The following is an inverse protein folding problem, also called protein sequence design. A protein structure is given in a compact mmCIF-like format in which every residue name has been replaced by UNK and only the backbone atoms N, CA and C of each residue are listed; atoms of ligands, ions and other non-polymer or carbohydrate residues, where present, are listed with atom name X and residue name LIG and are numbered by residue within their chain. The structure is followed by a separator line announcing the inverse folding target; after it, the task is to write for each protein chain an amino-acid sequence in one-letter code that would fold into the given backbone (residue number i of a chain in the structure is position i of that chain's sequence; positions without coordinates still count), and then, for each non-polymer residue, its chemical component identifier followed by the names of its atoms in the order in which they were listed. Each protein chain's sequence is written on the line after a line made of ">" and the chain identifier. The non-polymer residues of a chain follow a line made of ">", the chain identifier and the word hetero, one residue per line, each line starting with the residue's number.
data_IF_560106465418
#
_entry.id   IF_560106465418
#
_cell.length_a   1.000
_cell.length_b   1.000
_cell.length_c   1.000
_cell.angle_alpha   90.00
_cell.angle_beta   90.00
_cell.angle_gamma   90.00
#
_symmetry.space_group_name_H-M   'P 1'
#
loop_
_entity.id
_entity.type
_entity.pdbx_description
1 polymer ?
#
# COMPACT_ATOMS: atom_id res chain seq x y z
N UNK A 1 9.66 9.06 -1.80
CA UNK A 1 9.25 7.58 -2.14
C UNK A 1 10.23 6.90 -3.08
N UNK A 2 10.52 5.73 -2.49
CA UNK A 2 11.08 5.19 -4.08
C UNK A 2 10.48 4.38 -5.12
N UNK A 3 10.77 4.84 -6.32
CA UNK A 3 10.36 4.41 -7.79
C UNK A 3 10.47 2.96 -7.88
N UNK A 4 9.25 2.34 -7.80
CA UNK A 4 9.41 0.82 -7.70
C UNK A 4 9.37 0.68 -9.27
N UNK A 5 9.89 -0.80 -9.59
CA UNK A 5 9.96 -1.42 -11.10
C UNK A 5 8.92 -2.00 -11.50
N UNK A 6 8.04 -1.72 -11.86
CA UNK A 6 6.76 -2.03 -12.30
C UNK A 6 7.02 -3.36 -12.74
N UNK A 7 8.18 -3.33 -13.79
CA UNK A 7 8.30 -4.89 -14.49
C UNK A 7 8.93 -5.70 -13.58
N UNK A 8 9.78 -5.62 -13.40
CA UNK A 8 10.33 -6.59 -11.69
C UNK A 8 8.99 -7.08 -10.89
N UNK A 9 8.00 -6.05 -10.27
CA UNK A 9 7.05 -6.16 -9.41
C UNK A 9 6.09 -7.32 -9.93
N UNK A 10 5.78 -7.28 -11.11
CA UNK A 10 4.89 -8.21 -12.20
C UNK A 10 5.60 -9.60 -11.94
N UNK A 11 6.42 -10.23 -11.96
CA UNK A 11 7.53 -11.04 -11.68
C UNK A 11 7.06 -11.71 -10.20
N UNK A 12 6.73 -10.69 -9.54
CA UNK A 12 7.04 -11.51 -8.06
C UNK A 12 5.84 -11.27 -7.08
N UNK A 13 4.70 -10.35 -7.92
CA UNK A 13 3.15 -10.32 -7.28
C UNK A 13 2.07 -11.14 -6.73
N UNK A 14 2.62 -12.35 -6.66
CA UNK A 14 1.97 -13.62 -6.38
C UNK A 14 0.93 -12.87 -4.82
N UNK A 15 1.80 -12.93 -4.05
CA UNK A 15 1.26 -12.29 -2.71
C UNK A 15 0.04 -10.92 -2.90
N UNK A 16 0.75 -10.20 -3.69
CA UNK A 16 -0.62 -8.70 -4.12
C UNK A 16 -1.60 -9.27 -5.02
N UNK A 17 -1.30 -10.48 -5.47
CA UNK A 17 -2.44 -10.68 -6.65
C UNK A 17 -3.51 -11.57 -5.71
N UNK A 18 -3.20 -12.22 -4.85
CA UNK A 18 -3.66 -13.06 -3.70
C UNK A 18 -4.65 -12.16 -2.76
N UNK A 19 -3.71 -11.05 -2.38
CA UNK A 19 -4.48 -10.08 -1.48
C UNK A 19 -5.42 -9.06 -2.23
N UNK A 20 -5.34 -8.97 -3.69
CA UNK A 20 -6.47 -8.19 -4.39
C UNK A 20 -7.52 -9.27 -4.76
N UNK A 21 -7.53 -10.23 -4.71
CA UNK A 21 -8.79 -11.33 -5.15
C UNK A 21 -9.53 -11.32 -3.92
N UNK A 22 -8.87 -11.11 -2.72
CA UNK A 22 -9.60 -11.49 -1.16
C UNK A 22 -10.57 -10.12 -0.91
N UNK A 23 -9.59 -8.71 -1.71
CA UNK A 23 -10.52 -7.92 -1.51
C UNK A 23 -11.87 -7.01 -2.28
N UNK A 24 -11.34 -7.52 -3.80
CA UNK A 24 -12.30 -7.55 -4.77
C UNK A 24 -13.69 -7.98 -4.37
N UNK A 25 -13.43 -9.07 -3.75
CA UNK A 25 -14.59 -10.40 -3.60
C UNK A 25 -15.10 -9.29 -2.92
N UNK A 26 -14.99 -8.53 -1.59
CA UNK A 26 -15.58 -7.80 -0.79
C UNK A 26 -15.85 -6.71 -0.94
N UNK A 27 -15.44 -5.80 -2.51
CA UNK A 27 -15.92 -4.86 -2.98
C UNK A 27 -16.98 -4.80 -3.42
N UNK A 28 -18.00 -3.15 -2.51
CA UNK A 28 -19.54 -3.41 -3.10
C UNK A 28 -20.18 -2.14 -4.26
N UNK A 29 -19.50 -2.18 -5.49
CA UNK A 29 -19.69 -1.28 -6.63
C UNK A 29 -20.89 -0.86 -7.18
N UNK A 30 -22.00 -1.58 -6.73
CA UNK A 30 -23.48 -0.89 -7.13
C UNK A 30 -23.47 0.67 -7.12
N UNK A 31 -23.60 1.10 -8.38
CA UNK A 31 -24.07 2.46 -8.40
C UNK A 31 -23.04 3.63 -8.51
N UNK A 32 -21.76 3.06 -8.37
CA UNK A 32 -20.38 3.84 -8.43
C UNK A 32 -20.18 4.52 -10.17
N UNK A 33 -20.42 5.81 -10.23
CA UNK A 33 -20.26 6.28 -11.45
C UNK A 33 -18.71 6.75 -11.90
N UNK A 34 -18.02 6.75 -10.18
CA UNK A 34 -17.10 7.80 -10.21
C UNK A 34 -15.82 7.11 -9.50
N UNK A 35 -14.32 6.29 -9.83
CA UNK A 35 -13.42 5.61 -8.32
C UNK A 35 -12.59 6.03 -8.66
N UNK A 36 -11.53 6.30 -7.02
CA UNK A 36 -10.25 7.11 -7.15
C UNK A 36 -9.52 5.31 -6.63
N UNK A 37 -8.57 5.12 -7.71
CA UNK A 37 -7.71 4.37 -6.84
C UNK A 37 -6.34 5.24 -6.09
N UNK A 38 -5.99 4.91 -4.86
CA UNK A 38 -4.78 5.51 -4.37
C UNK A 38 -3.33 5.03 -3.98
N UNK A 39 -2.69 4.83 -4.69
CA UNK A 39 -1.61 4.25 -4.62
C UNK A 39 -1.78 2.94 -5.63
N UNK A 40 -2.03 3.04 -7.32
CA UNK A 40 -2.76 1.84 -7.83
C UNK A 40 -1.89 1.17 -7.84
N UNK A 41 -0.42 1.48 -8.31
CA UNK A 41 0.98 0.75 -8.43
C UNK A 41 0.77 0.47 -10.23
N UNK A 42 1.20 -0.86 -10.57
CA UNK A 42 1.06 -0.99 -11.83
C UNK A 42 -0.42 -0.85 -13.00
N UNK A 43 -1.34 -0.76 -11.81
CA UNK A 43 -2.86 -0.41 -12.18
C UNK A 43 -3.90 -1.92 -12.28
N UNK A 44 -3.25 -2.84 -12.48
CA UNK A 44 -3.83 -3.98 -12.20
C UNK A 44 -5.09 -4.17 -11.99
N UNK A 45 -5.03 -3.99 -10.26
CA UNK A 45 -6.42 -3.88 -9.71
C UNK A 45 -7.25 -2.88 -9.86
N UNK A 46 -6.76 -1.94 -10.06
CA UNK A 46 -7.43 -0.55 -10.95
C UNK A 46 -8.23 -1.05 -12.17
N UNK A 47 -7.80 -1.62 -13.02
CA UNK A 47 -8.25 -2.42 -14.01
C UNK A 47 -9.41 -3.15 -13.97
N UNK A 48 -8.42 -4.01 -12.98
CA UNK A 48 -9.89 -5.18 -12.58
C UNK A 48 -11.65 -4.43 -11.91
N UNK A 49 -11.21 -3.41 -10.94
CA UNK A 49 -12.71 -2.88 -10.61
C UNK A 49 -12.75 -2.05 -11.76
N UNK A 50 -12.56 -1.57 -12.62
CA UNK A 50 -12.89 -0.99 -13.98
C UNK A 50 -13.66 -1.59 -14.86
N UNK A 51 -13.58 -3.12 -15.04
CA UNK A 51 -14.13 -4.31 -15.59
C UNK A 51 -15.05 -4.41 -15.17
N UNK A 52 -15.39 -4.44 -13.29
CA UNK A 52 -16.70 -4.69 -12.96
C UNK A 52 -17.76 -3.68 -13.28
N UNK A 53 -17.14 -2.16 -13.47
CA UNK A 53 -18.11 -1.11 -12.95
C UNK A 53 -17.85 -0.10 -14.79
N UNK A 54 -18.15 -0.61 -16.15
CA UNK A 54 -17.88 -0.40 -17.33
C UNK A 54 -17.60 1.18 -17.60
N UNK A 55 -19.28 1.60 -17.12
CA UNK A 55 -19.49 3.13 -16.97
C UNK A 55 -19.24 4.08 -16.76
N UNK A 56 -18.17 3.68 -15.76
CA UNK A 56 -17.92 4.46 -14.37
C UNK A 56 -16.82 5.11 -14.78
N UNK A 57 -16.55 6.33 -14.74
CA UNK A 57 -14.53 6.69 -14.24
C UNK A 57 -13.79 6.26 -13.70
N UNK A 58 -12.71 5.44 -13.47
CA UNK A 58 -11.75 4.76 -12.94
C UNK A 58 -10.90 5.35 -12.90
N UNK A 59 -10.11 6.43 -11.81
CA UNK A 59 -8.68 6.90 -12.29
C UNK A 59 -7.84 6.24 -10.69
N UNK A 60 -6.80 5.73 -11.57
CA UNK A 60 -5.57 5.55 -10.64
C UNK A 60 -4.36 6.39 -10.53
N UNK A 61 -4.06 6.76 -9.13
CA UNK A 61 -3.20 7.65 -8.75
C UNK A 61 -1.95 6.75 -8.07
N UNK A 62 -0.43 7.51 -8.32
CA UNK A 62 0.74 6.83 -7.98
C UNK A 62 1.50 7.40 -8.22
N UNK A 63 2.71 7.65 -6.87
CA UNK A 63 3.71 8.89 -7.19
C UNK A 63 4.56 7.63 -7.71
N UNK A 64 5.06 6.48 -8.57
CA UNK A 64 5.59 5.75 -9.36
C UNK A 64 5.72 6.14 -10.83
N UNK A 65 6.68 7.07 -11.51
CA UNK A 65 6.27 7.38 -12.95
C UNK A 65 6.48 6.09 -13.74
N UNK A 66 7.22 4.97 -12.76
CA UNK A 66 7.67 3.72 -13.73
C UNK A 66 6.43 2.68 -13.94
N UNK A 67 5.54 2.75 -12.15
CA UNK A 67 4.14 2.28 -12.42
C UNK A 67 3.46 2.71 -12.97
N UNK A 68 3.39 4.01 -13.45
CA UNK A 68 2.33 4.50 -14.27
C UNK A 68 2.94 4.36 -15.33
N UNK A 69 3.98 4.23 -16.18
CA UNK A 69 4.43 3.78 -17.20
C UNK A 69 4.06 2.39 -17.59
N UNK A 70 3.18 1.41 -17.32
CA UNK A 70 3.16 -0.10 -17.07
C UNK A 70 1.61 -0.26 -17.06
N UNK A 71 0.60 0.79 -16.46
CA UNK A 71 -0.48 0.70 -16.15
C UNK A 71 -1.32 0.59 -17.55
N UNK A 72 -2.83 -0.29 -17.28
CA UNK A 72 -3.11 -0.37 -18.53
C UNK A 72 -4.46 0.97 -18.69
N UNK A 73 -4.18 1.41 -19.76
CA UNK A 73 -5.50 2.86 -19.81
C UNK A 73 -6.21 2.91 -20.86
N UNK A 74 -7.61 3.01 -20.82
CA UNK A 74 -8.13 2.64 -21.73
C UNK A 74 -9.75 3.16 -21.75
N UNK A 75 -10.44 3.80 -22.30
CA UNK A 75 -12.27 4.15 -22.34
C UNK A 75 -11.83 5.19 -21.36
N UNK A 76 -12.96 4.15 -20.26
CA UNK A 76 -12.89 5.09 -19.20
C UNK A 76 -11.96 5.00 -18.17
N UNK A 77 -10.97 4.05 -18.36
CA UNK A 77 -9.97 4.25 -16.98
C UNK A 77 -8.97 4.93 -17.46
N UNK A 78 -8.50 5.39 -16.49
CA UNK A 78 -6.86 6.70 -16.61
C UNK A 78 -5.74 6.37 -15.18
N UNK A 79 -5.35 6.54 -15.74
CA UNK A 79 -3.73 7.04 -14.52
C UNK A 79 -3.21 8.40 -14.36
N UNK A 80 -2.92 8.73 -13.23
CA UNK A 80 -2.30 9.60 -13.16
C UNK A 80 -1.18 10.15 -12.39
N UNK A 81 0.34 10.46 -12.60
CA UNK A 81 1.38 10.60 -11.89
C UNK A 81 1.10 11.60 -10.22
N UNK A 82 0.76 11.19 -9.24
CA UNK A 82 0.81 11.87 -7.89
C UNK A 82 0.49 11.50 -6.71
N UNK A 83 1.05 12.30 -5.95
CA UNK A 83 1.25 11.54 -4.51
C UNK A 83 -0.40 11.74 -3.66
N UNK A 84 -0.73 11.49 -2.97
CA UNK A 84 -2.27 11.86 -2.14
C UNK A 84 -2.22 12.80 -1.44
N UNK A 85 -0.88 12.94 -1.01
CA UNK A 85 -0.74 14.66 0.12
C UNK A 85 -0.90 15.56 -0.77
N UNK A 86 -0.43 15.76 -2.19
CA UNK A 86 -0.85 16.92 -3.25
C UNK A 86 -1.75 16.84 -3.89
N UNK A 87 -2.80 15.37 -3.69
CA UNK A 87 -3.60 15.29 -5.02
C UNK A 87 -4.73 16.86 -4.58
N UNK A 88 -5.53 17.32 -5.96
CA UNK A 88 -6.23 18.42 -5.85
C UNK A 88 -7.76 17.93 -5.91
N UNK A 89 -7.94 16.73 -6.24
CA UNK A 89 -9.54 16.43 -6.44
C UNK A 89 -10.32 17.18 -5.19
N UNK A 90 -11.44 17.62 -5.98
CA UNK A 90 -12.65 17.64 -4.77
C UNK A 90 -14.16 17.81 -5.09
N UNK A 91 -15.00 16.67 -4.50
CA UNK A 91 -15.76 16.32 -4.56
C UNK A 91 -16.27 15.42 -6.15
N UNK A 92 -15.14 14.64 -6.42
CA UNK A 92 -15.32 14.14 -7.74
C UNK A 92 -15.51 12.51 -8.02
N UNK A 93 -15.20 11.77 -6.49
CA UNK A 93 -15.41 10.84 -6.82
C UNK A 93 -16.74 10.25 -5.76
N UNK A 94 -17.20 8.96 -6.01
CA UNK A 94 -18.55 8.18 -5.17
C UNK A 94 -17.74 7.36 -4.25
N UNK A 95 -16.24 6.39 -4.84
CA UNK A 95 -15.78 5.91 -4.44
C UNK A 95 -14.01 6.20 -4.35
N UNK A 96 -13.65 5.68 -3.24
CA UNK A 96 -11.93 6.18 -3.33
C UNK A 96 -11.75 4.96 -2.62
N UNK A 97 -10.62 4.28 -3.14
CA UNK A 97 -9.82 3.05 -2.88
C UNK A 97 -8.43 3.19 -2.79
N UNK A 98 -7.95 2.22 -1.61
CA UNK A 98 -6.10 2.26 -1.82
C UNK A 98 -6.11 0.96 -0.75
N UNK A 99 -5.55 0.13 -1.75
CA UNK A 99 -4.61 -1.71 -1.40
C UNK A 99 -3.23 -0.83 -1.13
N UNK A 100 -2.67 -1.81 -0.02
CA UNK A 100 -1.64 -2.13 0.46
C UNK A 100 -0.50 -0.13 -0.18
N UNK A 101 -0.78 0.54 0.41
CA UNK A 101 -0.17 2.05 -0.26
C UNK A 101 -0.18 3.24 1.17
N UNK A 102 -1.21 2.96 1.67
CA UNK A 102 -1.07 4.38 2.56
C UNK A 102 -0.11 3.81 3.62
N UNK A 103 0.14 2.73 4.30
CA UNK A 103 1.52 2.62 4.88
C UNK A 103 2.61 3.38 5.09
N UNK A 104 2.80 3.82 3.09
CA UNK A 104 4.20 4.28 2.60
C UNK A 104 3.59 5.78 2.68
N UNK A 105 2.75 6.43 3.18
CA UNK A 105 2.69 7.74 3.40
C UNK A 105 2.60 8.50 4.94
N UNK A 106 3.79 9.21 5.11
CA UNK A 106 4.03 9.61 6.40
C UNK A 106 3.10 10.80 7.13
N UNK A 107 2.56 11.20 6.44
CA UNK A 107 1.55 12.34 6.62
C UNK A 107 -0.05 11.54 6.45
N UNK A 108 -0.49 10.50 7.33
CA UNK A 108 -1.76 10.08 7.43
C UNK A 108 -2.76 10.93 7.43
N UNK A 109 -2.79 12.15 8.68
CA UNK A 109 -3.49 13.03 8.31
C UNK A 109 -3.96 13.77 6.80
N UNK A 110 -2.71 14.20 6.34
CA UNK A 110 -3.38 14.91 4.91
C UNK A 110 -3.41 13.94 4.06
N UNK A 111 -3.36 12.68 4.21
CA UNK A 111 -3.53 11.61 3.26
C UNK A 111 -5.25 11.60 3.41
N UNK A 112 -5.81 11.60 4.52
CA UNK A 112 -7.13 10.92 4.68
C UNK A 112 -7.84 12.63 4.56
N UNK A 113 -7.42 13.69 4.76
CA UNK A 113 -8.07 15.09 4.46
C UNK A 113 -8.19 15.32 2.83
N UNK A 114 -7.01 14.93 2.09
CA UNK A 114 -7.29 14.59 0.81
C UNK A 114 -8.17 13.58 0.42
N UNK A 115 -8.57 12.63 0.57
CA UNK A 115 -9.53 11.39 0.20
C UNK A 115 -10.85 12.17 0.65
N UNK A 116 -10.96 12.79 1.71
CA UNK A 116 -12.45 13.35 2.33
C UNK A 116 -12.56 14.22 1.12
N UNK A 117 -11.57 15.34 0.86
CA UNK A 117 -11.95 15.82 0.11
C UNK A 117 -12.51 16.03 -1.67
N UNK A 118 -11.61 14.56 -2.01
CA UNK A 118 -11.72 13.97 -2.98
C UNK A 118 -13.29 13.11 -3.01
N UNK A 119 -13.83 12.61 -2.30
CA UNK A 119 -15.25 11.84 -2.23
C UNK A 119 -16.24 13.48 -2.26
N UNK A 120 -17.21 12.27 -2.97
CA UNK A 120 -18.81 13.04 -3.14
C UNK A 120 -19.25 13.36 -1.38
N UNK A 121 -20.38 14.01 -0.92
CA UNK A 121 -21.24 13.96 -0.23
C UNK A 121 -21.60 12.65 0.04
N UNK A 122 -21.36 11.80 1.02
CA UNK A 122 -22.17 10.48 0.91
C UNK A 122 -21.79 9.47 0.47
N UNK A 123 -20.28 9.89 -0.39
CA UNK A 123 -18.84 8.68 -0.99
C UNK A 123 -18.52 8.02 0.55
N UNK A 124 -17.93 7.01 -0.18
CA UNK A 124 -16.74 5.82 0.65
C UNK A 124 -15.95 5.78 0.38
N UNK A 125 -15.27 5.29 1.23
CA UNK A 125 -13.78 5.18 1.17
C UNK A 125 -13.44 3.51 1.39
N UNK A 126 -12.39 2.64 0.69
CA UNK A 126 -12.46 1.06 1.40
C UNK A 126 -10.72 1.28 0.98
N UNK A 127 -10.08 1.23 2.04
CA UNK A 127 -8.74 1.42 2.89
C UNK A 127 -8.05 0.35 2.99
N UNK A 128 -6.99 -0.44 2.69
CA UNK A 128 -6.79 -1.84 3.04
C UNK A 128 -4.86 -1.68 3.16
N UNK A 129 -4.21 -1.73 4.40
CA UNK A 129 -2.91 -1.50 4.58
C UNK A 129 -2.44 -2.08 5.90
N UNK A 130 -0.67 -1.85 6.01
CA UNK A 130 -0.24 -2.76 7.08
C UNK A 130 -0.07 -1.57 8.29
N UNK A 131 -0.59 -2.67 9.36
CA UNK A 131 -1.04 -1.58 10.31
C UNK A 131 -0.01 -2.48 11.71
N UNK A 132 0.25 -1.78 12.64
CA UNK A 132 0.55 -1.99 13.46
C UNK A 132 -0.08 -3.58 14.34
N UNK A 133 0.78 -4.60 14.90
CA UNK A 133 0.60 -5.85 15.56
C UNK A 133 1.60 -6.10 16.20
N UNK A 134 1.39 -7.65 17.23
CA UNK A 134 2.08 -8.18 18.26
C UNK A 134 3.30 -8.47 17.08
N UNK A 135 3.24 -8.88 16.74
CA UNK A 135 4.45 -9.46 15.33
C UNK A 135 5.36 -8.07 15.00
N UNK A 136 6.53 -8.16 14.64
CA UNK A 136 7.50 -7.00 13.88
C UNK A 136 7.28 -7.46 12.62
N UNK A 137 6.83 -6.52 11.99
CA UNK A 137 6.97 -6.07 10.55
C UNK A 137 8.23 -6.57 9.44
N UNK A 138 8.42 -7.06 8.60
CA UNK A 138 9.75 -7.33 7.97
C UNK A 138 10.31 -6.22 7.76
N UNK A 139 9.18 -4.22 8.03
CA UNK A 139 9.83 -3.17 7.28
C UNK A 139 10.65 -2.81 8.78
N UNK A 140 10.07 -3.58 9.88
CA UNK A 140 10.58 -3.14 11.58
C UNK A 140 12.05 -4.04 11.50
N UNK A 141 11.96 -5.06 11.06
CA UNK A 141 13.24 -5.87 10.76
C UNK A 141 14.11 -5.65 9.80
N UNK A 142 13.91 -4.73 8.57
CA UNK A 142 14.59 -4.17 8.02
C UNK A 142 15.74 -2.90 8.65
N UNK A 143 14.61 -2.23 9.40
CA UNK A 143 15.06 -0.84 10.23
C UNK A 143 16.22 -1.64 11.33
N UNK A 144 15.87 -2.99 11.52
CA UNK A 144 16.71 -3.24 12.93
C UNK A 144 18.13 -3.39 12.24
N UNK A 145 18.37 -4.18 10.96
CA UNK A 145 19.19 -4.74 10.44
C UNK A 145 19.91 -3.65 10.04
N UNK A 146 19.50 -2.50 9.23
CA UNK A 146 19.94 -1.24 8.84
C UNK A 146 20.56 -0.85 10.18
N UNK A 147 20.30 -0.52 11.30
CA UNK A 147 21.38 0.21 12.38
C UNK A 147 22.50 -0.95 12.67
N UNK A 148 22.67 -2.02 12.32
CA UNK A 148 23.60 -3.20 12.85
C UNK A 148 24.91 -2.21 12.47
N UNK A 149 25.94 -2.86 13.25
CA UNK A 149 27.70 -2.03 12.77
C UNK A 149 27.94 -2.10 10.93
N UNK A 150 27.66 -3.14 10.38
CA UNK A 150 27.93 -3.18 9.31
C UNK A 150 26.91 -2.18 8.33
N UNK A 151 25.80 -1.73 8.67
CA UNK A 151 25.14 -0.68 7.68
C UNK A 151 24.80 0.42 8.52
N UNK A 152 25.35 0.48 9.62
CA UNK A 152 24.60 1.81 10.16
C UNK A 152 25.43 3.39 9.35
N UNK A 153 26.36 2.89 8.84
CA UNK A 153 26.73 4.29 8.15
C UNK A 153 25.71 4.81 6.74
N UNK A 154 25.68 3.72 6.19
CA UNK A 154 25.03 3.70 4.92
C UNK A 154 23.70 4.51 5.58
N UNK A 155 22.80 3.92 6.51
CA UNK A 155 21.62 4.74 6.76
C UNK A 155 21.65 5.41 7.57
N UNK A 156 22.86 6.52 8.45
CA UNK A 156 23.06 7.25 9.62
C UNK A 156 21.32 7.98 9.67
N UNK A 157 21.27 8.65 8.80
CA UNK A 157 20.35 9.49 8.41
C UNK A 157 18.85 8.74 7.93
N UNK A 158 18.65 7.70 7.81
CA UNK A 158 17.39 6.83 7.33
C UNK A 158 16.55 7.49 8.36
N UNK A 159 15.21 7.39 8.27
CA UNK A 159 14.22 7.60 8.22
C UNK A 159 13.41 6.10 8.10
N UNK A 160 11.96 5.83 9.01
CA UNK A 160 11.73 4.69 8.34
C UNK A 160 10.89 5.15 7.03
N UNK A 161 10.76 4.79 5.57
CA UNK A 161 9.93 5.35 4.89
C UNK A 161 8.27 4.94 4.78
N UNK A 162 7.81 4.31 6.34
CA UNK A 162 6.68 3.41 6.33
C UNK A 162 6.32 4.10 7.35
N UNK A 163 5.07 3.78 7.76
CA UNK A 163 4.31 3.79 9.27
C UNK A 163 3.10 3.03 8.98
N UNK A 164 3.10 2.21 10.33
CA UNK A 164 2.22 0.67 11.13
C UNK A 164 1.41 1.51 11.98
N UNK A 165 0.34 2.43 11.56
CA UNK A 165 -0.27 3.12 12.90
C UNK A 165 -1.06 2.21 13.31
N UNK A 166 -0.91 2.46 15.04
CA UNK A 166 -2.17 1.56 15.78
C UNK A 166 -3.29 1.93 15.30
N UNK A 167 -4.44 0.98 15.70
CA UNK A 167 -6.32 0.87 14.87
C UNK A 167 -6.38 1.93 15.52
N UNK A 168 -6.76 1.85 16.68
CA UNK A 168 -7.54 2.59 17.47
C UNK A 168 -7.01 4.26 17.27
N UNK A 169 -5.78 4.71 17.28
CA UNK A 169 -5.55 6.03 17.52
C UNK A 169 -5.90 6.52 15.50
N UNK A 170 -5.44 5.21 14.98
CA UNK A 170 -6.05 5.57 13.39
C UNK A 170 -7.09 5.72 12.83
N UNK A 171 -8.17 5.18 13.85
CA UNK A 171 -9.58 5.09 13.30
C UNK A 171 -9.83 6.76 14.25
N UNK A 172 -9.32 6.99 15.51
CA UNK A 172 -9.80 8.25 15.58
C UNK A 172 -9.33 9.40 15.08
N UNK A 173 -8.32 9.35 14.73
CA UNK A 173 -7.64 10.30 13.20
C UNK A 173 -8.80 10.39 11.59
N UNK A 174 -9.28 9.08 11.39
CA UNK A 174 -9.85 9.20 10.34
C UNK A 174 -11.35 9.69 10.88
N UNK A 175 -11.37 9.78 11.81
CA UNK A 175 -13.20 10.07 11.97
C UNK A 175 -12.97 12.01 12.75
N UNK A 176 -11.71 11.94 12.92
CA UNK A 176 -11.09 13.50 12.92
C UNK A 176 -11.48 14.00 12.17
N UNK A 177 -11.22 13.59 10.72
CA UNK A 177 -10.92 14.33 9.24
C UNK A 177 -12.44 14.45 8.33
N UNK A 178 -13.23 13.37 9.58
CA UNK A 178 -14.57 13.47 8.35
C UNK A 178 -15.48 12.68 7.82
N UNK A 179 -14.90 11.28 8.59
CA UNK A 179 -15.00 9.95 8.18
C UNK A 179 -15.60 8.85 8.98
N UNK A 180 -16.74 8.82 8.81
CA UNK A 180 -17.66 7.79 9.81
C UNK A 180 -17.06 6.37 9.19
N UNK A 181 -16.32 5.53 10.43
CA UNK A 181 -16.57 4.30 10.21
C UNK A 181 -17.49 3.36 10.26
N UNK A 182 -17.58 2.38 8.98
CA UNK A 182 -18.27 1.63 8.92
C UNK A 182 -18.22 0.12 9.19
N UNK A 183 -17.05 -0.15 8.94
CA UNK A 183 -16.33 -1.56 9.23
C UNK A 183 -14.85 -1.24 9.67
N UNK A 184 -14.60 -1.93 10.67
CA UNK A 184 -12.69 -2.03 11.09
C UNK A 184 -12.61 -3.26 11.24
N UNK A 185 -11.74 -3.63 10.63
CA UNK A 185 -11.27 -5.59 10.56
C UNK A 185 -9.89 -5.14 10.59
N UNK A 186 -8.84 -5.96 11.57
CA UNK A 186 -7.56 -6.38 11.45
C UNK A 186 -7.30 -7.79 11.07
N UNK A 187 -6.62 -8.14 9.91
CA UNK A 187 -6.69 -9.36 9.30
C UNK A 187 -5.10 -9.82 9.62
N UNK A 188 -4.83 -11.13 10.20
CA UNK A 188 -3.73 -11.51 10.03
C UNK A 188 -3.52 -12.12 8.72
N UNK A 189 -2.23 -11.99 8.05
CA UNK A 189 -2.18 -12.11 6.23
C UNK A 189 -0.62 -13.32 6.71
N UNK A 190 -0.61 -14.29 6.24
CA UNK A 190 0.32 -15.19 6.20
C UNK A 190 0.46 -15.58 4.77
N UNK A 191 1.44 -15.57 4.12
CA UNK A 191 2.05 -16.01 2.83
C UNK A 191 3.07 -16.92 2.84
N UNK A 192 3.08 -17.90 2.49
CA UNK A 192 4.44 -19.00 2.09
C UNK A 192 4.75 -18.74 0.54
N UNK A 193 5.71 -18.40 0.21
CA UNK A 193 6.76 -17.86 -0.78
C UNK A 193 7.07 -19.50 -1.30
N UNK A 194 6.97 -20.53 -0.47
CA UNK A 194 7.60 -21.58 -0.95
C UNK A 194 9.43 -21.91 -0.58
N UNK A 195 9.82 -20.57 -0.74
CA UNK A 195 11.55 -20.93 -0.55
C UNK A 195 11.92 -19.08 0.11
N UNK A 196 13.01 -19.44 0.83
CA UNK A 196 13.62 -18.45 1.04
C UNK A 196 14.00 -17.05 -0.22
N UNK A 197 14.83 -17.78 -0.87
CA UNK A 197 14.87 -17.50 -2.77
C UNK A 197 13.67 -16.65 -3.16
N UNK A 198 12.76 -17.13 -3.20
CA UNK A 198 11.44 -16.80 -4.00
C UNK A 198 10.94 -15.72 -2.65
N UNK A 199 10.96 -15.23 -1.55
CA UNK A 199 10.91 -14.40 -0.47
C UNK A 199 11.99 -13.11 -0.73
N UNK A 200 13.21 -13.50 -0.53
CA UNK A 200 14.42 -12.52 -0.93
C UNK A 200 13.79 -11.92 -2.19
N UNK A 201 13.72 -12.42 -3.19
CA UNK A 201 13.36 -11.87 -4.28
C UNK A 201 11.80 -10.71 -4.32
N UNK A 202 10.88 -11.28 -4.02
CA UNK A 202 10.35 -10.12 -3.58
C UNK A 202 10.48 -9.12 -2.63
N UNK A 203 11.06 -9.53 -1.33
CA UNK A 203 11.88 -8.27 -0.83
C UNK A 203 12.76 -7.48 -1.18
N UNK A 204 13.14 -7.73 -2.43
CA UNK A 204 14.30 -7.38 -3.44
C UNK A 204 13.78 -6.00 -4.37
N UNK A 205 12.74 -6.13 -4.74
CA UNK A 205 11.72 -5.38 -5.44
C UNK A 205 10.95 -4.47 -4.52
N UNK A 206 10.37 -4.96 -3.16
CA UNK A 206 10.10 -4.09 -2.14
C UNK A 206 10.64 -2.92 -1.34
N UNK A 207 11.90 -3.35 -0.90
CA UNK A 207 12.95 -2.51 -0.82
C UNK A 207 13.58 -1.22 -1.06
N UNK A 208 13.01 -0.57 -2.48
CA UNK A 208 13.78 0.20 -2.85
C UNK A 208 14.25 1.18 -1.71
N UNK A 209 13.75 1.30 -0.89
CA UNK A 209 13.88 2.79 -0.22
C UNK A 209 14.68 2.85 0.64
N UNK A 210 15.46 0.86 0.75
CA UNK A 210 16.66 0.84 1.80
C UNK A 210 17.95 0.52 0.64
N UNK A 211 17.33 -0.01 -0.47
CA UNK A 211 18.69 -1.01 -1.46
C UNK A 211 18.84 0.17 -2.71
N UNK A 212 18.36 1.00 -2.66
CA UNK A 212 18.83 2.93 -3.42
C UNK A 212 19.66 3.44 -3.17
N UNK A 213 20.20 3.14 -1.37
CA UNK A 213 21.06 3.99 -0.92
C UNK A 213 22.40 2.67 -1.07
N UNK A 214 22.49 1.96 -1.67
CA UNK A 214 23.51 0.63 -1.27
C UNK A 214 23.77 0.28 -3.11
N UNK A 215 25.34 -0.10 -2.95
CA UNK A 215 25.58 -0.66 -4.17
C UNK A 215 24.88 -1.94 -4.36
N UNK A 216 24.96 -2.70 -5.35
CA UNK A 216 24.38 -3.57 -5.97
C UNK A 216 24.57 -4.69 -5.19
N UNK A 217 25.97 -5.05 -4.76
CA UNK A 217 26.55 -6.40 -4.14
C UNK A 217 25.99 -6.03 -2.47
N UNK A 218 25.95 -4.60 -2.02
CA UNK A 218 25.38 -4.82 -0.79
C UNK A 218 24.29 -4.93 -0.86
N UNK A 219 23.38 -4.24 -1.57
CA UNK A 219 21.67 -3.91 -1.98
C UNK A 219 21.67 -6.10 -1.55
N UNK A 220 21.81 -6.85 -2.36
CA UNK A 220 21.53 -8.42 -2.17
C UNK A 220 22.09 -8.96 -0.38
N UNK A 221 23.14 -8.20 -0.06
CA UNK A 221 23.66 -9.15 1.44
C UNK A 221 22.77 -8.04 2.18
N UNK A 222 22.69 -7.17 2.09
CA UNK A 222 21.31 -6.46 2.67
C UNK A 222 19.92 -7.70 2.79
N UNK A 223 19.53 -7.42 1.99
CA UNK A 223 17.95 -8.27 1.78
C UNK A 223 17.88 -9.46 2.48
N UNK A 224 19.33 -9.95 2.45
CA UNK A 224 19.36 -11.34 2.52
C UNK A 224 19.65 -11.58 3.98
N UNK A 225 20.21 -10.55 4.38
CA UNK A 225 20.03 -10.51 5.87
C UNK A 225 18.59 -10.28 6.42
N UNK A 226 18.13 -9.27 6.19
CA UNK A 226 17.01 -9.05 6.41
C UNK A 226 15.90 -10.29 6.60
N UNK A 227 15.61 -11.08 5.23
CA UNK A 227 14.99 -12.42 5.51
C UNK A 227 15.71 -13.28 6.21
N UNK A 228 16.27 -13.50 6.59
CA UNK A 228 17.18 -14.55 7.39
C UNK A 228 16.87 -14.11 8.69
N UNK A 229 16.70 -12.78 9.17
CA UNK A 229 16.77 -11.83 10.59
C UNK A 229 14.91 -12.38 10.62
N UNK A 230 14.05 -12.15 9.48
CA UNK A 230 12.87 -11.84 9.59
C UNK A 230 12.16 -13.40 9.84
N UNK A 231 12.75 -14.73 9.45
CA UNK A 231 12.47 -16.00 9.73
C UNK A 231 12.18 -16.38 11.18
N UNK A 232 13.40 -15.53 11.94
CA UNK A 232 12.79 -16.17 13.38
C UNK A 232 11.72 -15.30 14.15
N UNK A 233 11.56 -14.12 13.45
CA UNK A 233 9.70 -13.16 13.31
C UNK A 233 8.56 -13.91 12.76
N UNK A 234 8.65 -14.78 11.78
CA UNK A 234 7.68 -15.43 10.74
C UNK A 234 7.30 -16.67 11.37
N UNK A 235 8.57 -17.53 12.41
CA UNK A 235 8.51 -18.69 12.37
C UNK A 235 8.87 -19.73 11.54
N UNK A 236 8.85 -19.51 9.87
CA UNK A 236 9.80 -20.47 9.30
C UNK A 236 10.26 -19.35 7.94
N UNK A 237 11.27 -20.34 7.18
CA UNK A 237 11.86 -20.03 5.74
C UNK A 237 10.62 -19.81 4.87
N UNK A 238 10.98 -18.39 4.10
CA UNK A 238 9.88 -17.78 3.30
C UNK A 238 8.64 -17.71 3.71
N UNK A 239 8.18 -17.38 4.62
CA UNK A 239 7.16 -17.47 5.22
C UNK A 239 6.79 -15.57 5.54
N UNK A 240 6.17 -15.13 4.99
CA UNK A 240 5.47 -13.68 5.10
C UNK A 240 4.86 -13.39 6.24
N UNK A 241 4.43 -12.50 7.03
CA UNK A 241 3.26 -12.11 7.81
C UNK A 241 2.91 -10.78 7.91
N UNK A 242 1.71 -10.10 7.78
CA UNK A 242 1.63 -8.96 8.35
C UNK A 242 0.80 -8.77 9.15
N UNK A 243 -0.07 -8.01 9.92
CA UNK A 243 -1.35 -7.22 10.47
C UNK A 243 -1.84 -6.03 9.03
N UNK A 244 -2.99 -6.53 8.64
CA UNK A 244 -3.56 -5.86 7.46
C UNK A 244 -5.06 -5.21 7.92
N UNK A 245 -4.87 -4.22 8.21
CA UNK A 245 -6.29 -2.90 8.39
C UNK A 245 -7.03 -3.06 7.17
N UNK A 246 -8.42 -3.11 7.14
CA UNK A 246 -9.48 -3.03 6.42
C UNK A 246 -10.24 -2.24 6.89
N UNK A 247 -10.59 -0.92 6.34
CA UNK A 247 -10.95 0.26 6.79
C UNK A 247 -12.64 0.33 5.28
N UNK A 248 -13.99 0.67 5.87
CA UNK A 248 -14.96 1.11 5.10
C UNK A 248 -15.29 2.56 6.11
N UNK A 249 -15.21 3.36 4.92
CA UNK A 249 -15.49 4.47 5.60
C UNK A 249 -16.64 5.35 4.60
N UNK A 250 -17.63 6.13 5.47
CA UNK A 250 -18.22 6.89 4.82
C UNK A 250 -17.93 8.58 5.07
N UNK A 251 -17.52 9.59 4.07
CA UNK A 251 -17.90 11.03 4.13
C UNK A 251 -19.09 11.07 5.25
N UNK A 252 -18.56 11.88 5.97
CA UNK A 252 -19.96 12.41 6.93
C UNK A 252 -19.90 13.55 6.17
N UNK A 253 -21.22 14.07 5.67
CA UNK A 253 -22.32 15.35 5.28
C UNK A 253 -21.55 16.22 6.04
N UNK A 254 -21.32 17.95 5.51
CA UNK A 254 -20.53 18.84 5.90
C UNK A 254 -22.01 19.57 6.49
N UNK A 255 -22.67 19.87 7.85
CA UNK A 255 -23.65 20.47 7.82
C UNK A 255 -23.74 21.84 7.63
#
# INVERSE_FOLDING_TARGET
>A
MSDWDGTAYRRVNSLQQWLADQVLRSLHLDGVESLLDVGCGDGRITAEIAARIPEAQVVGLDPSPRMISVAPAGGRLSFELGEVCSMRYRQRFDAVVSFNALHWVADQRRALERIVAALRPGGWAFLVFVCAGPRASIEDVAMRVAATPRWSEQFADFEPPFVHPEVAGWSSLATSCGLAIKGCVVQEVAWDFGSREAFSQWCAVGFGAWTDRLDAADAVDFVAEVVLAYEAVSEAPGLFRCQQLRAELERVPVA
#
